data_IF_675629310197
#
_entry.id   IF_675629310197
#
_cell.length_a   1.000
_cell.length_b   1.000
_cell.length_c   1.000
_cell.angle_alpha   90.00
_cell.angle_beta   90.00
_cell.angle_gamma   90.00
#
_symmetry.space_group_name_H-M   'P 1'
#
loop_
_entity.id
_entity.type
_entity.pdbx_description
1 polymer ?
#
# COMPACT_ATOMS: atom_id res chain seq x y z
N UNK A 1 12.28 42.74 11.50
CA UNK A 1 12.80 41.60 12.59
C UNK A 1 12.75 40.82 11.23
N UNK A 2 13.26 40.05 10.63
CA UNK A 2 13.72 39.15 9.62
C UNK A 2 14.22 37.99 10.91
N UNK A 3 13.12 37.27 10.68
CA UNK A 3 13.85 35.81 11.56
C UNK A 3 14.62 35.09 10.77
N UNK A 4 15.74 34.89 11.19
CA UNK A 4 16.54 33.87 10.44
C UNK A 4 16.51 32.27 10.50
N UNK A 5 15.83 31.91 9.10
CA UNK A 5 15.51 30.64 8.33
C UNK A 5 16.72 29.64 9.45
N UNK A 6 17.87 29.53 9.35
CA UNK A 6 18.70 29.09 10.53
C UNK A 6 18.44 28.61 11.72
N UNK A 7 17.66 29.46 12.70
CA UNK A 7 17.48 29.21 13.84
C UNK A 7 15.95 28.60 14.27
N UNK A 8 15.02 28.53 12.84
CA UNK A 8 14.24 27.77 13.40
C UNK A 8 14.85 26.11 12.68
N UNK A 9 15.26 26.29 12.41
CA UNK A 9 15.82 24.70 12.25
C UNK A 9 16.50 24.07 13.44
N UNK A 10 17.07 24.54 14.25
CA UNK A 10 18.25 24.40 15.39
C UNK A 10 17.21 24.12 16.56
N UNK A 11 16.05 25.08 16.75
CA UNK A 11 15.16 24.54 17.83
C UNK A 11 13.87 23.90 17.58
N UNK A 12 13.75 23.17 15.84
CA UNK A 12 13.45 22.21 15.71
C UNK A 12 13.86 20.69 15.78
N UNK A 13 15.02 20.76 15.64
CA UNK A 13 15.91 19.44 16.11
C UNK A 13 15.76 19.04 17.26
N UNK A 14 15.96 19.93 18.29
CA UNK A 14 15.92 19.66 19.78
C UNK A 14 14.67 19.16 19.69
N UNK A 15 13.73 19.46 19.99
CA UNK A 15 11.87 19.24 20.09
C UNK A 15 11.93 17.86 19.52
N UNK A 16 12.50 17.88 18.10
CA UNK A 16 12.52 16.28 17.21
C UNK A 16 12.58 15.12 18.17
N UNK A 17 14.31 15.81 18.52
CA UNK A 17 15.54 15.00 19.21
C UNK A 17 14.61 14.15 20.21
N UNK A 18 13.73 15.13 21.50
CA UNK A 18 13.00 14.46 22.72
C UNK A 18 11.72 13.63 22.42
N UNK A 19 11.34 14.38 20.85
CA UNK A 19 9.94 13.29 20.62
C UNK A 19 10.42 12.10 20.63
N UNK A 20 11.67 12.16 19.39
CA UNK A 20 12.09 10.47 19.42
C UNK A 20 12.64 9.68 20.44
N UNK A 21 13.42 10.26 21.27
CA UNK A 21 13.56 9.67 22.78
C UNK A 21 12.84 9.31 23.42
N UNK A 22 11.27 9.95 23.79
CA UNK A 22 10.55 10.07 24.32
C UNK A 22 9.71 8.67 23.98
N UNK A 23 9.36 8.67 22.54
CA UNK A 23 9.43 7.15 21.55
C UNK A 23 9.95 5.93 21.42
N UNK A 24 11.17 6.05 21.84
CA UNK A 24 12.20 5.28 21.82
C UNK A 24 11.82 4.32 23.52
N UNK A 25 12.07 5.37 24.32
CA UNK A 25 11.77 5.15 25.81
C UNK A 25 10.20 4.36 25.91
N UNK A 26 9.13 4.82 25.24
CA UNK A 26 7.86 4.34 25.47
C UNK A 26 7.99 2.37 24.42
N UNK A 27 8.59 2.91 23.38
CA UNK A 27 8.73 1.31 22.64
C UNK A 27 9.44 0.52 23.32
N UNK A 28 10.27 0.79 24.11
CA UNK A 28 11.30 -0.11 24.98
C UNK A 28 10.55 -0.62 26.54
N UNK A 29 9.55 0.39 27.02
CA UNK A 29 8.82 0.37 27.55
C UNK A 29 7.88 -0.86 27.48
N UNK A 30 6.74 -0.21 26.83
CA UNK A 30 5.64 -1.27 26.09
C UNK A 30 6.81 -2.99 25.47
N UNK A 31 7.58 -3.00 24.90
CA UNK A 31 8.06 -4.14 24.83
C UNK A 31 8.25 -5.03 25.85
N UNK A 32 8.90 -4.39 27.42
CA UNK A 32 9.39 -5.16 28.18
C UNK A 32 8.33 -5.41 29.13
N UNK A 33 7.19 -4.79 29.08
CA UNK A 33 5.43 -5.04 29.92
C UNK A 33 5.43 -6.13 28.67
N UNK A 34 5.22 -6.34 26.95
CA UNK A 34 4.92 -7.70 26.47
C UNK A 34 5.60 -8.54 26.97
N UNK A 35 7.34 -8.26 26.70
CA UNK A 35 8.22 -9.58 27.23
C UNK A 35 7.81 -10.62 28.53
N UNK A 36 7.27 -9.36 29.64
CA UNK A 36 7.40 -9.84 30.85
C UNK A 36 6.17 -10.77 30.93
N UNK A 37 4.54 -10.09 30.27
CA UNK A 37 3.27 -10.91 30.56
C UNK A 37 3.29 -12.04 29.49
N UNK A 38 3.76 -12.07 28.31
CA UNK A 38 4.25 -13.24 27.81
C UNK A 38 4.83 -14.56 28.23
N UNK A 39 5.93 -14.01 29.53
CA UNK A 39 6.50 -15.31 29.95
C UNK A 39 5.46 -16.06 31.22
N UNK A 40 4.64 -15.21 31.83
CA UNK A 40 4.06 -15.40 33.17
C UNK A 40 2.29 -16.18 32.59
N UNK A 41 2.22 -16.02 30.69
CA UNK A 41 1.00 -15.99 30.37
C UNK A 41 0.97 -17.84 30.22
N UNK A 42 0.15 -18.95 30.49
CA UNK A 42 0.08 -20.39 29.61
C UNK A 42 0.59 -20.15 28.40
N UNK A 43 1.25 -21.07 28.08
CA UNK A 43 1.63 -21.20 26.59
C UNK A 43 0.48 -21.43 25.41
N UNK A 44 0.15 -20.08 24.45
CA UNK A 44 -0.62 -20.55 23.84
C UNK A 44 -0.04 -21.09 22.85
N UNK A 45 -1.28 -22.35 21.80
CA UNK A 45 -1.13 -22.75 20.35
C UNK A 45 -0.64 -21.96 19.45
N UNK A 46 -1.03 -20.49 19.26
CA UNK A 46 -1.36 -19.88 18.17
C UNK A 46 -0.98 -18.28 18.87
N UNK A 47 -0.56 -17.92 18.27
CA UNK A 47 -0.44 -16.23 18.13
C UNK A 47 -0.88 -15.73 16.79
N UNK A 48 -2.06 -14.90 16.57
CA UNK A 48 -2.42 -14.11 15.48
C UNK A 48 -2.69 -12.59 15.60
N UNK A 49 -1.30 -12.53 14.52
CA UNK A 49 -0.94 -10.72 15.00
C UNK A 49 -1.72 -10.10 13.97
N UNK A 50 -2.98 -9.36 13.97
CA UNK A 50 -3.74 -8.41 13.09
C UNK A 50 -3.13 -6.80 13.20
N UNK A 51 -2.14 -6.95 12.02
CA UNK A 51 -1.64 -5.34 11.41
C UNK A 51 -2.44 -4.00 12.02
N UNK A 52 -2.25 -3.31 12.98
CA UNK A 52 -1.41 -2.16 12.58
C UNK A 52 -0.11 -1.94 12.66
N UNK A 53 0.75 -0.73 12.67
CA UNK A 53 2.08 -1.12 12.56
C UNK A 53 2.63 -1.47 14.08
N UNK A 54 3.08 -2.28 14.20
CA UNK A 54 3.66 -2.77 15.58
C UNK A 54 5.08 -3.07 15.35
N UNK A 55 6.48 -2.07 14.87
CA UNK A 55 7.78 -2.46 15.18
C UNK A 55 7.73 -2.02 16.42
N UNK A 56 8.00 -2.58 18.07
CA UNK A 56 8.86 -3.90 17.83
C UNK A 56 8.14 -5.21 18.78
N UNK A 57 6.83 -4.95 18.63
CA UNK A 57 6.06 -5.85 19.17
C UNK A 57 6.24 -7.48 18.71
N UNK A 58 6.16 -7.56 17.44
CA UNK A 58 5.86 -8.86 16.99
C UNK A 58 7.43 -9.47 17.08
N UNK A 59 8.20 -8.83 17.35
CA UNK A 59 9.82 -9.42 17.50
C UNK A 59 9.77 -9.80 18.94
N UNK A 60 9.24 -9.04 19.89
CA UNK A 60 9.26 -9.39 21.09
C UNK A 60 8.03 -10.64 21.69
N UNK A 61 7.68 -10.77 21.08
CA UNK A 61 6.13 -12.10 21.08
C UNK A 61 6.88 -13.19 20.21
N UNK A 62 7.71 -13.00 19.27
CA UNK A 62 8.11 -13.66 18.78
C UNK A 62 9.41 -14.81 19.56
N UNK A 63 10.34 -13.60 19.74
CA UNK A 63 11.71 -14.23 20.69
C UNK A 63 11.16 -14.63 22.02
N UNK A 64 9.92 -14.22 22.51
CA UNK A 64 9.38 -15.28 23.99
C UNK A 64 8.53 -15.97 24.01
N UNK A 65 8.25 -16.75 22.47
CA UNK A 65 7.40 -17.14 22.54
C UNK A 65 7.63 -18.65 21.35
N UNK A 66 8.19 -18.35 20.57
CA UNK A 66 9.01 -19.21 19.18
C UNK A 66 9.77 -20.56 19.91
N UNK A 67 10.41 -20.14 20.99
CA UNK A 67 11.55 -21.10 21.64
C UNK A 67 10.69 -22.45 22.29
N UNK A 68 9.12 -21.38 22.67
CA UNK A 68 8.59 -22.79 23.26
C UNK A 68 7.62 -23.45 22.14
N UNK A 69 7.80 -23.18 21.39
CA UNK A 69 7.15 -23.90 19.85
C UNK A 69 5.63 -23.29 19.51
N UNK A 70 5.37 -22.39 20.22
CA UNK A 70 4.27 -21.54 19.46
C UNK A 70 3.97 -21.19 18.48
N UNK A 71 2.73 -21.34 17.45
CA UNK A 71 2.90 -20.88 16.09
C UNK A 71 2.50 -19.41 15.92
N UNK A 72 2.87 -18.64 15.16
CA UNK A 72 2.54 -17.48 14.37
C UNK A 72 2.02 -17.41 13.09
N UNK A 73 1.04 -16.65 13.39
CA UNK A 73 -0.04 -15.65 12.15
C UNK A 73 -0.13 -14.27 11.67
N UNK A 74 0.51 -13.99 11.11
CA UNK A 74 0.34 -12.99 10.64
C UNK A 74 -1.26 -12.52 9.74
N UNK A 75 -1.72 -10.86 10.34
CA UNK A 75 -3.17 -11.09 9.51
C UNK A 75 -2.79 -9.95 8.41
N UNK A 76 -2.19 -9.65 7.13
CA UNK A 76 -1.46 -8.26 6.23
C UNK A 76 -3.25 -7.79 6.33
N UNK A 77 -3.21 -6.41 6.56
CA UNK A 77 -4.30 -5.90 6.22
C UNK A 77 -4.21 -4.59 5.12
N UNK A 78 -2.70 -3.97 5.92
CA UNK A 78 -2.21 -3.40 5.17
C UNK A 78 -0.28 -3.51 5.63
N UNK A 79 0.92 -2.45 4.83
CA UNK A 79 2.02 -2.23 5.06
C UNK A 79 2.24 -1.52 5.74
N UNK A 80 2.73 -1.16 6.87
CA UNK A 80 3.35 -0.55 7.86
C UNK A 80 4.32 0.62 7.34
N UNK A 81 4.94 -0.02 6.57
CA UNK A 81 6.07 0.79 5.60
C UNK A 81 5.40 1.42 4.82
N UNK A 82 4.66 1.14 4.06
CA UNK A 82 4.00 2.07 3.21
C UNK A 82 3.02 3.35 3.97
N UNK A 83 2.58 3.19 4.75
CA UNK A 83 1.90 4.33 5.93
C UNK A 83 3.20 5.15 6.05
N UNK A 84 4.31 4.16 6.70
CA UNK A 84 5.17 5.33 7.20
C UNK A 84 6.33 5.98 6.02
N UNK A 85 6.21 4.91 4.73
CA UNK A 85 6.25 6.42 3.34
C UNK A 85 5.43 7.44 3.21
N UNK A 86 4.14 7.44 3.29
CA UNK A 86 3.15 8.44 3.26
C UNK A 86 3.47 9.73 4.14
N UNK A 87 3.89 9.91 4.92
CA UNK A 87 4.14 10.53 6.06
C UNK A 87 5.88 10.91 6.24
N UNK A 88 6.67 10.15 6.05
CA UNK A 88 8.28 10.74 5.91
C UNK A 88 8.79 10.61 4.65
N UNK A 89 8.28 10.25 3.58
CA UNK A 89 8.62 10.21 2.33
C UNK A 89 9.86 8.75 2.18
N UNK A 90 9.79 8.47 1.08
CA UNK A 90 10.03 7.46 0.40
C UNK A 90 11.76 6.66 0.71
N UNK A 91 12.62 7.67 0.73
CA UNK A 91 14.18 7.73 1.06
C UNK A 91 14.57 7.66 2.81
N UNK A 92 13.64 8.28 3.62
CA UNK A 92 13.85 8.41 4.94
C UNK A 92 14.16 6.68 5.58
N UNK A 93 15.12 6.71 6.44
CA UNK A 93 15.85 5.47 6.62
C UNK A 93 14.71 4.82 7.50
N UNK A 94 14.04 5.63 8.43
CA UNK A 94 12.81 4.44 8.80
C UNK A 94 11.84 4.15 8.14
N UNK A 95 11.73 4.04 6.77
CA UNK A 95 10.71 3.39 6.07
C UNK A 95 11.84 2.60 5.28
N UNK A 96 12.74 2.83 5.03
CA UNK A 96 13.89 1.19 4.72
C UNK A 96 13.69 0.06 5.42
N UNK A 97 13.85 0.64 6.90
CA UNK A 97 14.19 -0.15 8.35
C UNK A 97 12.79 -0.81 8.83
N UNK A 98 11.18 0.18 8.42
CA UNK A 98 10.36 -0.33 8.23
C UNK A 98 9.78 -1.77 7.63
N UNK A 99 10.61 -1.50 5.92
CA UNK A 99 10.27 -2.58 4.97
C UNK A 99 10.84 -3.88 5.11
N UNK A 100 12.37 -3.56 6.00
CA UNK A 100 12.95 -4.81 5.93
C UNK A 100 12.38 -5.53 7.25
N UNK A 101 11.72 -4.99 8.32
CA UNK A 101 11.43 -5.91 9.38
C UNK A 101 10.18 -6.58 8.80
N UNK A 102 9.29 -5.83 8.36
CA UNK A 102 8.29 -6.50 7.90
C UNK A 102 8.14 -8.41 6.98
N UNK A 103 8.80 -7.60 5.89
CA UNK A 103 9.79 -8.54 4.73
C UNK A 103 10.34 -9.69 5.83
N UNK A 104 11.05 -9.28 6.77
CA UNK A 104 11.71 -10.62 7.86
C UNK A 104 10.57 -11.15 8.79
N UNK A 105 9.79 -10.61 9.05
CA UNK A 105 8.77 -11.16 10.28
C UNK A 105 7.61 -11.86 8.87
N UNK A 106 7.24 -11.50 7.80
CA UNK A 106 6.83 -12.40 7.00
C UNK A 106 6.88 -13.42 6.75
N UNK A 107 8.39 -13.58 6.46
CA UNK A 107 9.17 -14.94 6.57
C UNK A 107 9.45 -15.13 7.94
N UNK A 108 9.29 -15.33 8.78
CA UNK A 108 9.41 -15.84 10.22
C UNK A 108 7.93 -17.05 10.69
N UNK A 109 6.80 -16.48 10.27
CA UNK A 109 5.48 -16.82 10.83
C UNK A 109 5.33 -17.93 9.78
N UNK A 110 4.68 -18.85 10.68
CA UNK A 110 4.24 -19.99 10.05
C UNK A 110 2.87 -19.94 8.95
N UNK A 111 2.09 -18.76 9.09
CA UNK A 111 1.44 -18.61 8.00
C UNK A 111 1.13 -16.82 7.72
N UNK A 112 1.00 -16.24 6.47
CA UNK A 112 0.34 -14.91 6.62
C UNK A 112 -1.27 -15.48 5.66
N UNK A 113 -2.33 -14.33 6.45
CA UNK A 113 -3.26 -14.39 6.09
C UNK A 113 -3.45 -12.94 5.53
N UNK A 114 -3.66 -12.46 4.06
CA UNK A 114 -4.41 -11.34 3.66
C UNK A 114 -5.61 -10.98 2.95
N UNK A 115 -6.02 -9.68 3.32
CA UNK A 115 -7.36 -9.31 2.91
C UNK A 115 -7.30 -9.09 1.44
N UNK A 116 -6.75 -9.08 0.43
CA UNK A 116 -7.06 -9.33 -0.85
C UNK A 116 -6.00 -10.14 -1.64
N UNK A 117 -6.33 -10.67 -2.73
CA UNK A 117 -5.13 -11.27 -3.70
C UNK A 117 -3.91 -10.35 -4.38
N UNK A 118 -4.21 -8.94 -4.26
CA UNK A 118 -3.37 -8.07 -4.75
C UNK A 118 -2.30 -8.01 -3.85
N UNK A 119 -2.66 -7.76 -2.36
CA UNK A 119 -1.63 -7.80 -1.58
C UNK A 119 -1.16 -9.27 -1.15
N UNK A 120 -1.70 -10.49 -1.49
CA UNK A 120 -0.73 -11.74 -1.54
C UNK A 120 0.05 -12.04 -2.36
N UNK A 121 0.10 -11.64 -3.74
CA UNK A 121 0.88 -11.69 -4.93
C UNK A 121 1.88 -10.63 -4.20
N UNK A 122 1.84 -9.44 -3.84
CA UNK A 122 2.92 -8.58 -3.09
C UNK A 122 3.91 -9.29 -2.04
N UNK A 123 2.95 -9.70 -1.09
CA UNK A 123 3.44 -10.53 -0.11
C UNK A 123 4.93 -11.78 -0.80
N UNK A 124 4.07 -12.69 -1.54
CA UNK A 124 4.97 -13.62 -2.36
C UNK A 124 5.86 -12.73 -3.56
N UNK A 125 5.68 -11.85 -4.05
CA UNK A 125 6.76 -11.36 -5.02
C UNK A 125 7.99 -10.75 -4.92
N UNK A 126 7.46 -9.90 -3.24
CA UNK A 126 8.37 -8.52 -3.16
C UNK A 126 9.06 -8.88 -1.48
N UNK A 127 8.52 -9.85 -0.77
CA UNK A 127 8.77 -10.50 0.53
C UNK A 127 9.31 -11.42 0.57
N UNK A 128 9.18 -12.30 -0.86
CA UNK A 128 9.20 -13.40 -0.66
C UNK A 128 9.44 -14.75 0.82
N UNK A 129 7.61 -14.53 0.29
CA UNK A 129 6.76 -15.20 1.01
C UNK A 129 6.28 -16.77 0.25
N UNK A 130 6.51 -17.98 1.08
CA UNK A 130 6.09 -19.01 -0.09
C UNK A 130 4.97 -19.18 -0.82
N UNK A 131 3.70 -18.86 0.04
CA UNK A 131 2.22 -18.73 0.04
C UNK A 131 1.85 -17.69 1.10
N UNK A 132 0.69 -16.87 0.82
CA UNK A 132 -0.22 -16.27 1.47
C UNK A 132 -1.51 -16.28 1.20
N UNK A 133 -2.85 -16.63 2.27
CA UNK A 133 -3.79 -16.98 2.53
C UNK A 133 -4.64 -15.74 2.22
N UNK A 134 -5.54 -15.90 1.21
CA UNK A 134 -6.33 -14.92 1.19
C UNK A 134 -7.56 -14.45 2.04
N UNK A 135 -7.75 -13.83 2.78
CA UNK A 135 -9.01 -14.28 3.77
C UNK A 135 -9.80 -12.62 3.41
N UNK A 136 -10.53 -12.18 2.66
CA UNK A 136 -11.15 -11.35 2.37
C UNK A 136 -11.82 -10.84 3.58
N UNK A 137 -12.03 -9.47 4.04
CA UNK A 137 -12.89 -8.90 5.04
C UNK A 137 -14.64 -8.84 4.56
N UNK A 138 -15.08 -9.30 5.65
CA UNK A 138 -16.63 -9.12 5.31
C UNK A 138 -16.67 -8.00 6.49
N UNK A 139 -17.84 -7.27 5.56
CA UNK A 139 -18.48 -6.34 6.37
C UNK A 139 -19.56 -6.61 7.85
N UNK A 140 -19.74 -5.96 8.52
CA UNK A 140 -20.74 -6.60 9.36
C UNK A 140 -21.63 -7.30 8.62
N UNK A 141 -22.40 -7.81 9.33
CA UNK A 141 -23.99 -8.28 9.43
C UNK A 141 -24.83 -6.85 9.02
N UNK A 142 -24.77 -6.03 9.56
CA UNK A 142 -25.70 -5.17 9.64
C UNK A 142 -25.62 -4.56 8.20
N UNK A 143 -24.75 -4.83 7.75
CA UNK A 143 -24.39 -3.66 6.66
C UNK A 143 -24.99 -4.26 5.45
N UNK A 144 -26.20 -4.39 4.74
CA UNK A 144 -26.90 -5.25 3.59
C UNK A 144 -26.35 -4.69 2.41
N UNK A 145 -26.06 -5.43 1.14
CA UNK A 145 -25.80 -5.28 0.30
C UNK A 145 -26.84 -4.37 -0.35
N UNK A 146 -27.19 -3.22 -0.86
CA UNK A 146 -27.81 -2.10 -1.25
C UNK A 146 -28.22 -2.58 -3.19
N UNK A 147 -29.25 -2.53 -2.96
CA UNK A 147 -29.42 -3.14 -4.97
C UNK A 147 -28.88 -1.77 -5.10
N UNK A 148 -28.49 -2.72 -6.60
CA UNK A 148 -28.32 -1.76 -7.81
C UNK A 148 -28.84 -0.12 -8.03
N UNK A 149 -30.07 -0.73 -7.97
CA UNK A 149 -30.94 0.71 -8.50
C UNK A 149 -31.05 2.02 -7.50
N UNK A 150 -30.64 1.25 -6.09
CA UNK A 150 -30.80 2.11 -4.87
C UNK A 150 -29.28 2.64 -4.67
N UNK A 151 -28.34 2.22 -4.96
CA UNK A 151 -26.76 2.72 -4.86
C UNK A 151 -26.84 3.49 -6.34
N UNK A 152 -27.39 3.61 -6.67
CA UNK A 152 -26.98 4.49 -8.16
C UNK A 152 -28.01 6.08 -7.91
N UNK A 153 -29.00 5.89 -7.80
CA UNK A 153 -29.89 6.86 -6.48
C UNK A 153 -29.02 7.84 -5.47
N UNK A 154 -28.53 6.73 -5.02
CA UNK A 154 -27.74 7.49 -3.61
C UNK A 154 -26.37 7.81 -4.73
N UNK A 155 -25.65 7.52 -5.18
CA UNK A 155 -24.36 7.57 -6.18
C UNK A 155 -24.97 9.13 -6.77
N UNK A 156 -26.12 9.52 -7.39
CA UNK A 156 -26.00 10.47 -8.08
C UNK A 156 -26.84 11.58 -7.38
N UNK A 157 -27.20 10.99 -6.22
CA UNK A 157 -28.02 12.52 -5.00
C UNK A 157 -26.79 12.58 -4.32
N UNK A 158 -25.97 12.01 -4.11
CA UNK A 158 -24.05 12.50 -3.51
C UNK A 158 -23.47 13.31 -4.01
N UNK A 159 -23.72 12.53 -5.38
CA UNK A 159 -22.36 13.63 -6.39
C UNK A 159 -22.74 14.70 -6.74
N UNK A 160 -24.75 14.93 -6.99
CA UNK A 160 -25.15 16.14 -6.98
C UNK A 160 -24.72 17.16 -6.04
N UNK A 161 -24.86 16.62 -4.64
CA UNK A 161 -24.73 17.40 -3.10
C UNK A 161 -23.21 17.99 -3.41
N UNK A 162 -22.35 17.34 -3.57
CA UNK A 162 -20.78 17.42 -3.35
C UNK A 162 -20.37 18.66 -4.64
N UNK A 163 -21.15 18.29 -5.64
CA UNK A 163 -21.05 19.61 -6.91
C UNK A 163 -20.08 18.56 -8.16
N UNK A 164 -19.96 17.29 -7.86
CA UNK A 164 -18.89 16.74 -8.67
C UNK A 164 -20.01 16.15 -10.36
N UNK A 165 -20.39 16.91 -10.84
CA UNK A 165 -20.53 16.70 -12.04
C UNK A 165 -20.37 16.20 -13.08
N UNK A 166 -20.55 14.35 -13.05
CA UNK A 166 -19.83 13.90 -14.19
C UNK A 166 -20.08 14.29 -15.64
N UNK A 167 -18.84 14.75 -16.02
CA UNK A 167 -18.55 15.09 -17.17
C UNK A 167 -18.88 13.90 -18.12
N UNK A 168 -19.72 14.13 -18.80
CA UNK A 168 -20.26 13.11 -20.02
C UNK A 168 -19.47 13.69 -21.19
N UNK A 169 -18.33 11.71 -21.06
CA UNK A 169 -17.69 11.94 -22.08
C UNK A 169 -18.62 11.81 -23.14
N UNK A 170 -18.30 13.16 -24.07
CA UNK A 170 -18.93 13.62 -25.52
C UNK A 170 -18.54 12.14 -26.08
N UNK A 171 -20.14 11.43 -26.76
CA UNK A 171 -20.09 10.34 -27.60
C UNK A 171 -19.79 11.47 -28.72
N UNK A 172 -18.52 11.05 -29.69
CA UNK A 172 -17.93 11.35 -30.91
C UNK A 172 -19.06 10.35 -31.39
N UNK A 173 -20.59 11.14 -32.39
CA UNK A 173 -21.35 10.68 -33.51
C UNK A 173 -20.62 10.09 -34.03
N UNK A 174 -20.25 9.16 -35.01
CA UNK A 174 -19.67 8.84 -36.30
C UNK A 174 -20.29 9.59 -37.86
N UNK A 175 -19.91 10.74 -38.10
CA UNK A 175 -20.29 11.46 -38.95
C UNK A 175 -19.78 11.27 -39.97
N UNK A 176 -20.89 10.47 -41.04
CA UNK A 176 -20.86 10.16 -42.24
C UNK A 176 -19.99 11.08 -42.93
N UNK A 177 -19.15 10.15 -44.27
CA UNK A 177 -18.50 11.32 -45.35
C UNK A 177 -19.62 11.80 -46.20
N UNK A 178 -20.13 12.94 -46.61
CA UNK A 178 -20.64 13.73 -47.43
C UNK A 178 -19.63 13.71 -48.66
N UNK A 179 -20.63 12.91 -50.00
CA UNK A 179 -19.96 13.16 -51.19
C UNK A 179 -19.92 14.45 -51.68
N UNK A 180 -19.01 15.23 -51.85
CA UNK A 180 -18.95 16.19 -53.41
C UNK A 180 -17.79 16.48 -53.03
N UNK A 181 -16.66 16.87 -53.59
CA UNK A 181 -15.91 17.54 -54.62
C UNK A 181 -15.05 16.85 -55.09
N UNK A 182 -14.88 16.28 -56.66
CA UNK A 182 -14.00 16.20 -57.64
C UNK A 182 -13.46 17.20 -58.10
N UNK A 183 -11.71 16.75 -58.38
CA UNK A 183 -10.79 17.71 -59.18
C UNK A 183 -9.96 19.22 -58.71
N UNK A 184 -8.73 18.48 -58.14
CA UNK A 184 -7.19 19.48 -58.19
C UNK A 184 -6.59 18.45 -58.21
N UNK A 185 -6.23 17.58 -59.15
CA UNK A 185 -5.25 17.59 -60.46
C UNK A 185 -3.87 18.04 -59.87
N UNK A 186 -3.02 17.13 -59.88
CA UNK A 186 -1.48 17.08 -60.26
C UNK A 186 -0.44 18.18 -59.43
N UNK A 187 0.21 17.83 -58.71
CA UNK A 187 1.73 17.69 -59.31
C UNK A 187 2.54 17.33 -57.54
N UNK A 188 3.84 16.83 -57.92
CA UNK A 188 4.52 16.40 -56.95
C UNK A 188 4.39 14.97 -55.95
N UNK A 189 4.98 14.16 -56.70
CA UNK A 189 5.69 12.48 -56.63
C UNK A 189 6.73 12.72 -56.93
N UNK A 190 8.09 13.10 -56.93
CA UNK A 190 9.69 12.56 -56.89
C UNK A 190 10.51 12.77 -55.65
N UNK A 191 11.36 11.61 -55.21
CA UNK A 191 12.58 11.72 -54.67
C UNK A 191 11.98 11.48 -52.74
N UNK A 192 12.38 10.21 -52.24
CA UNK A 192 13.28 9.13 -52.37
C UNK A 192 12.86 8.36 -51.42
N UNK A 193 13.38 6.95 -52.14
CA UNK A 193 13.16 5.59 -51.71
C UNK A 193 14.68 5.26 -51.11
N UNK A 194 15.04 4.62 -49.92
CA UNK A 194 16.49 4.68 -49.44
C UNK A 194 16.77 4.21 -48.10
N UNK A 195 16.49 2.92 -47.97
CA UNK A 195 17.57 2.00 -46.84
C UNK A 195 17.03 1.77 -45.89
N UNK A 196 16.18 0.84 -45.10
CA UNK A 196 16.74 -0.06 -44.24
C UNK A 196 16.40 -1.85 -44.59
N UNK A 197 17.21 -2.42 -44.04
CA UNK A 197 17.44 -3.73 -44.66
C UNK A 197 17.40 -4.76 -42.73
N UNK A 198 16.45 -5.29 -42.33
CA UNK A 198 16.62 -6.82 -41.68
C UNK A 198 16.50 -7.72 -42.31
N UNK A 199 16.60 -8.59 -42.46
CA UNK A 199 17.16 -10.06 -42.69
C UNK A 199 16.25 -11.04 -41.80
N UNK A 200 15.86 -12.69 -42.53
CA UNK A 200 16.16 -13.41 -42.38
C UNK A 200 16.94 -14.74 -43.22
N UNK A 201 17.30 -15.41 -42.68
CA UNK A 201 18.06 -16.55 -43.08
C UNK A 201 17.79 -17.51 -42.40
N UNK A 202 17.71 -18.74 -42.52
CA UNK A 202 17.89 -20.07 -41.68
C UNK A 202 18.88 -20.50 -40.65
#
# INVERSE_FOLDING_TARGET
HRLDPATLRLRGGFKGATYAAAGLFDAARLSFRLWRILRTLPQPDLVLVQNPPHFPTILVAWRSLHRRGVRFVIDWHNLGYTVLRTRLGRWHPAVRLARWLERRDARRVNANLCVSRGLAAFLESRFDVDSARVLYDRPASVFTPMDRSERERFRQALFGRLGVHATKKTSISPSTPSRGSRNAFADGKRRAAGGFRISSSS
#
